data_IF_320818045092
#
_entry.id   IF_320818045092
#
_cell.length_a   1.000
_cell.length_b   1.000
_cell.length_c   1.000
_cell.angle_alpha   90.00
_cell.angle_beta   90.00
_cell.angle_gamma   90.00
#
_symmetry.space_group_name_H-M   'P 1'
#
loop_
_entity.id
_entity.type
_entity.pdbx_description
1 polymer ?
#
# COMPACT_ATOMS: atom_id res chain seq x y z
N UNK A 1 -14.45 -16.72 -7.80
CA UNK A 1 -14.42 -16.04 -6.94
C UNK A 1 -14.46 -14.45 -7.06
N UNK A 2 -15.37 -13.42 -6.40
CA UNK A 2 -15.35 -12.39 -6.64
C UNK A 2 -14.68 -11.41 -5.96
N UNK A 3 -13.61 -11.78 -5.76
CA UNK A 3 -13.05 -10.30 -5.06
C UNK A 3 -11.75 -10.25 -5.52
N UNK A 4 -11.16 -9.16 -5.67
CA UNK A 4 -10.11 -8.33 -5.94
C UNK A 4 -9.73 -7.36 -4.49
N UNK A 5 -8.45 -7.71 -4.51
CA UNK A 5 -7.86 -6.54 -3.85
C UNK A 5 -6.73 -5.90 -4.83
N UNK A 6 -6.83 -4.30 -3.77
CA UNK A 6 -6.01 -3.45 -4.30
C UNK A 6 -5.16 -2.40 -3.46
N UNK A 7 -4.05 -2.26 -3.56
CA UNK A 7 -2.82 -1.51 -2.66
C UNK A 7 -2.57 -0.68 -3.74
N UNK A 8 -3.04 0.62 -2.57
CA UNK A 8 -2.60 1.84 -2.98
C UNK A 8 -1.72 2.28 -2.36
N UNK A 9 -0.56 2.89 -2.51
CA UNK A 9 0.93 3.39 -1.67
C UNK A 9 0.84 4.46 -2.24
N UNK A 10 0.36 5.67 -1.46
CA UNK A 10 0.35 7.11 -1.35
C UNK A 10 2.06 7.46 -1.07
N UNK A 11 2.22 8.68 -0.97
CA UNK A 11 3.57 9.30 -0.45
C UNK A 11 3.21 9.61 1.05
N UNK A 12 2.19 9.33 1.64
CA UNK A 12 2.35 9.41 3.17
C UNK A 12 1.20 8.27 3.62
N UNK A 13 0.24 7.62 2.73
CA UNK A 13 -0.43 6.52 3.37
C UNK A 13 -0.97 5.38 2.45
N UNK A 14 -0.75 4.65 3.48
CA UNK A 14 -1.08 3.19 2.48
C UNK A 14 -2.29 2.63 2.81
N UNK A 15 -3.00 2.20 1.52
CA UNK A 15 -4.53 1.76 2.11
C UNK A 15 -4.52 0.43 1.19
N UNK A 16 -5.48 -0.40 2.03
CA UNK A 16 -5.81 -2.05 1.17
C UNK A 16 -7.27 -1.66 0.96
N UNK A 17 -7.93 -1.94 -0.47
CA UNK A 17 -9.04 -2.29 -0.47
C UNK A 17 -9.33 -3.80 -0.91
N UNK A 18 -10.37 -4.24 -0.31
CA UNK A 18 -10.74 -5.33 -0.84
C UNK A 18 -12.35 -5.46 -1.48
N UNK A 19 -12.46 -5.87 -2.66
CA UNK A 19 -13.88 -5.41 -3.68
C UNK A 19 -14.33 -6.56 -4.31
N UNK A 20 -15.80 -6.70 -3.91
CA UNK A 20 -16.72 -7.85 -4.43
C UNK A 20 -17.34 -7.24 -5.81
N UNK A 21 -16.08 -7.83 -7.24
CA UNK A 21 -16.98 -7.03 -8.51
C UNK A 21 -18.39 -7.56 -9.20
N UNK A 22 -18.71 -8.49 -8.53
CA UNK A 22 -20.35 -9.05 -8.52
C UNK A 22 -21.16 -8.31 -7.67
N UNK A 23 -20.62 -8.05 -6.10
CA UNK A 23 -22.06 -7.51 -5.95
C UNK A 23 -21.60 -6.14 -5.86
N UNK A 24 -20.23 -5.42 -6.40
CA UNK A 24 -20.17 -3.93 -6.49
C UNK A 24 -20.13 -3.26 -5.23
N UNK A 25 -19.35 -3.97 -4.38
CA UNK A 25 -19.65 -3.51 -2.96
C UNK A 25 -17.56 -3.58 -2.52
N UNK A 26 -17.39 -2.76 -1.97
CA UNK A 26 -16.02 -2.88 -1.13
C UNK A 26 -16.68 -3.41 0.42
N UNK A 27 -15.64 -4.81 0.39
CA UNK A 27 -15.98 -5.25 1.51
C UNK A 27 -14.93 -5.28 2.71
N UNK A 28 -13.92 -5.10 2.37
CA UNK A 28 -13.30 -4.57 3.44
C UNK A 28 -11.68 -2.99 2.89
N UNK A 29 -11.57 -2.35 4.35
CA UNK A 29 -10.28 -1.32 3.97
C UNK A 29 -9.68 -1.13 5.03
N UNK A 30 -8.99 -1.18 4.88
CA UNK A 30 -7.41 -0.98 5.86
C UNK A 30 -6.82 0.71 5.32
N UNK A 31 -6.33 1.48 6.41
CA UNK A 31 -5.56 2.63 6.07
C UNK A 31 -4.34 2.41 6.86
N UNK A 32 -3.48 3.36 6.68
CA UNK A 32 -2.41 3.60 7.76
C UNK A 32 -1.40 4.40 7.14
N UNK A 33 -0.86 5.44 8.09
CA UNK A 33 0.06 6.52 7.55
C UNK A 33 1.69 6.08 7.81
N UNK A 34 2.24 5.69 6.51
CA UNK A 34 3.54 5.19 6.28
C UNK A 34 4.79 6.05 6.62
N UNK A 35 4.08 7.24 6.05
CA UNK A 35 5.11 8.31 5.54
C UNK A 35 6.34 8.19 4.31
N UNK A 36 5.61 7.62 3.31
CA UNK A 36 6.56 6.79 2.29
C UNK A 36 8.19 7.62 1.57
N UNK A 37 7.28 8.85 1.54
CA UNK A 37 8.36 10.35 1.20
C UNK A 37 8.75 11.29 1.87
N UNK A 38 9.18 10.44 3.72
CA UNK A 38 9.78 11.20 4.88
C UNK A 38 11.13 10.78 3.78
N UNK A 39 11.78 11.71 4.35
CA UNK A 39 13.26 12.04 3.91
C UNK A 39 13.66 12.52 2.17
N UNK A 40 12.49 11.71 1.33
CA UNK A 40 12.56 12.03 -0.02
C UNK A 40 13.33 13.28 -0.36
N UNK A 41 12.72 14.56 -0.19
CA UNK A 41 12.58 15.68 -0.92
C UNK A 41 14.40 16.13 -0.78
N UNK A 42 14.83 15.62 0.47
CA UNK A 42 16.01 16.20 0.88
C UNK A 42 17.39 14.92 -0.16
N UNK A 43 16.95 13.74 0.27
CA UNK A 43 17.58 12.36 0.15
C UNK A 43 17.83 12.14 -1.79
N UNK A 44 16.53 12.20 -2.41
CA UNK A 44 16.26 11.54 -3.47
C UNK A 44 15.62 10.45 -3.35
N UNK A 45 15.81 9.66 -2.64
CA UNK A 45 15.62 7.74 -2.17
C UNK A 45 14.84 7.76 -1.00
N UNK A 46 13.89 7.05 -1.15
CA UNK A 46 13.23 6.27 -0.17
C UNK A 46 13.76 5.72 0.53
N UNK A 47 13.87 6.21 2.37
CA UNK A 47 14.72 5.83 3.18
C UNK A 47 14.57 4.66 3.81
N UNK A 48 15.17 3.78 4.82
CA UNK A 48 15.34 2.26 4.76
C UNK A 48 14.44 2.36 6.10
N UNK A 49 13.98 3.15 6.83
CA UNK A 49 12.70 2.98 7.72
C UNK A 49 11.40 3.55 6.52
N UNK A 50 10.99 4.23 5.88
CA UNK A 50 10.29 4.27 5.24
C UNK A 50 9.46 2.81 4.74
N UNK A 51 10.77 2.00 3.82
CA UNK A 51 10.69 0.81 3.20
C UNK A 51 10.03 -0.06 4.13
N UNK A 52 10.61 -0.24 5.73
CA UNK A 52 10.74 -0.92 6.20
C UNK A 52 8.63 -0.99 7.11
N UNK A 53 8.44 0.90 7.19
CA UNK A 53 7.08 1.08 7.75
C UNK A 53 6.06 0.12 6.90
N UNK A 54 6.16 0.85 4.81
CA UNK A 54 5.61 -0.13 4.11
C UNK A 54 5.49 -1.52 4.29
N UNK A 55 6.79 -2.49 4.39
CA UNK A 55 6.55 -3.51 4.38
C UNK A 55 5.41 -3.81 5.76
N UNK A 56 6.12 -3.25 6.67
CA UNK A 56 5.16 -4.10 8.17
C UNK A 56 3.73 -3.76 7.49
N UNK A 57 3.12 -2.34 7.48
CA UNK A 57 2.06 -2.04 6.74
C UNK A 57 1.23 -3.55 5.88
N UNK A 58 2.15 -4.00 4.72
CA UNK A 58 1.95 -4.96 3.94
C UNK A 58 1.63 -6.17 4.71
N UNK A 59 2.53 -6.18 5.77
CA UNK A 59 2.63 -7.58 6.30
C UNK A 59 1.14 -7.53 7.90
N UNK A 60 0.81 -6.50 8.26
CA UNK A 60 -0.14 -6.25 9.14
C UNK A 60 -1.86 -6.63 8.46
N UNK A 61 -1.61 -5.77 7.51
CA UNK A 61 -3.13 -5.68 6.71
C UNK A 61 -3.56 -7.19 5.81
N UNK A 62 -2.09 -7.81 5.07
CA UNK A 62 -2.30 -9.07 4.84
C UNK A 62 -2.98 -10.16 5.88
N UNK A 63 -2.62 -10.02 7.31
CA UNK A 63 -2.77 -10.86 8.25
C UNK A 63 -4.57 -10.75 8.52
N UNK A 64 -4.61 -9.12 8.76
CA UNK A 64 -5.96 -8.68 9.11
C UNK A 64 -7.25 -8.73 8.23
N UNK A 65 -6.94 -8.90 6.94
CA UNK A 65 -7.72 -9.09 5.94
C UNK A 65 -7.92 -9.97 4.92
N UNK A 66 -6.81 -11.16 5.52
CA UNK A 66 -6.78 -12.15 5.10
C UNK A 66 -6.30 -12.12 3.17
N UNK A 67 -5.20 -11.61 2.75
CA UNK A 67 -5.06 -11.49 1.41
C UNK A 67 -3.83 -11.59 1.21
N UNK A 68 -3.29 -12.30 -0.14
CA UNK A 68 -2.09 -12.62 -0.72
C UNK A 68 -1.67 -11.45 -0.92
N UNK A 69 -1.05 -10.81 -0.55
CA UNK A 69 0.13 -9.60 -1.33
C UNK A 69 0.69 -9.75 -2.84
N UNK A 70 1.11 -11.32 -2.87
CA UNK A 70 1.47 -11.74 -4.69
C UNK A 70 0.51 -11.67 -5.30
N UNK A 71 -0.87 -11.51 -5.26
CA UNK A 71 -1.84 -11.79 -5.90
C UNK A 71 -3.01 -10.23 -5.74
N UNK A 72 -2.60 -9.19 -5.42
CA UNK A 72 -3.17 -7.96 -5.87
C UNK A 72 -2.81 -6.65 -6.91
N UNK A 73 -3.69 -6.37 -6.99
CA UNK A 73 -3.74 -5.07 -7.97
C UNK A 73 -2.61 -3.70 -6.84
N UNK A 74 -1.39 -3.11 -7.76
CA UNK A 74 -0.78 -2.26 -6.34
C UNK A 74 -0.73 -1.24 -7.37
N UNK A 75 -1.27 0.10 -7.13
CA UNK A 75 -0.76 1.27 -8.03
C UNK A 75 0.18 2.35 -6.65
N UNK A 76 1.19 2.99 -7.34
CA UNK A 76 1.77 4.18 -6.46
C UNK A 76 1.93 5.41 -6.75
N UNK A 77 1.87 6.34 -6.11
CA UNK A 77 1.85 7.66 -6.21
C UNK A 77 3.16 8.77 -6.56
N UNK A 78 3.63 9.75 -6.55
CA UNK A 78 4.78 10.60 -6.34
C UNK A 78 6.06 10.26 -5.93
N UNK A 79 5.67 9.67 -4.52
CA UNK A 79 6.98 9.27 -3.39
C UNK A 79 7.62 7.81 -4.52
N UNK A 80 7.28 6.82 -5.14
CA UNK A 80 8.08 6.01 -5.74
C UNK A 80 8.38 6.26 -7.12
N UNK A 81 7.15 7.12 -7.78
CA UNK A 81 8.18 7.86 -9.08
C UNK A 81 9.35 9.25 -8.60
N UNK A 82 9.48 9.66 -7.77
CA UNK A 82 10.68 10.41 -7.59
C UNK A 82 11.77 9.47 -6.87
N UNK A 83 11.54 8.77 -6.47
CA UNK A 83 12.55 7.90 -5.70
C UNK A 83 13.77 7.54 -6.80
N UNK A 84 15.02 7.46 -6.09
CA UNK A 84 16.19 6.91 -7.29
C UNK A 84 16.29 5.52 -6.85
N UNK A 85 15.75 4.64 -5.98
CA UNK A 85 15.69 3.39 -5.48
C UNK A 85 14.84 2.79 -6.03
#
# INVERSE_FOLDING_TARGET
>A
MSKVTAIDLGSNSFRVLVYDYIKDQVIHEYNEIVATADGLVHTGIISDDATQRVINAITKSSNKLDYDPKECICVTTAAMRMAKN
#
